data_IF_167941032677
#
_entry.id   IF_167941032677
#
_cell.length_a   1.000
_cell.length_b   1.000
_cell.length_c   1.000
_cell.angle_alpha   90.00
_cell.angle_beta   90.00
_cell.angle_gamma   90.00
#
_symmetry.space_group_name_H-M   'P 1'
#
loop_
_entity.id
_entity.type
_entity.pdbx_description
1 polymer ?
#
# COMPACT_ATOMS: atom_id res chain seq x y z
N UNK A 1 -41.50 2.00 -19.74
CA UNK A 1 -40.91 2.29 -20.82
C UNK A 1 -39.63 2.59 -20.71
N UNK A 2 -38.30 1.77 -20.68
CA UNK A 2 -37.10 2.80 -20.42
C UNK A 2 -36.61 2.90 -22.11
N UNK A 3 -36.42 4.33 -22.64
CA UNK A 3 -36.24 4.00 -23.62
C UNK A 3 -34.76 5.39 -23.60
N UNK A 4 -33.60 5.08 -24.68
CA UNK A 4 -32.66 5.51 -25.06
C UNK A 4 -32.21 5.34 -26.34
N UNK A 5 -31.15 7.03 -26.33
CA UNK A 5 -30.84 7.54 -27.93
C UNK A 5 -29.42 6.39 -27.99
N UNK A 6 -29.22 5.47 -27.58
CA UNK A 6 -28.07 5.09 -27.48
C UNK A 6 -27.64 3.74 -28.23
N UNK A 7 -27.34 3.38 -29.21
CA UNK A 7 -27.25 2.43 -30.17
C UNK A 7 -26.76 1.19 -29.08
N UNK A 8 -27.45 -0.14 -29.50
CA UNK A 8 -27.05 -1.34 -28.91
C UNK A 8 -25.60 -1.62 -28.24
N UNK A 9 -25.00 -1.41 -29.01
CA UNK A 9 -23.21 -2.11 -28.75
C UNK A 9 -23.29 -0.86 -27.24
N UNK A 10 -22.97 0.49 -27.84
CA UNK A 10 -22.39 1.54 -26.61
C UNK A 10 -23.60 1.28 -25.05
N UNK A 11 -25.21 1.24 -25.38
CA UNK A 11 -25.83 0.38 -23.89
C UNK A 11 -25.36 -0.67 -23.41
N UNK A 12 -25.07 -1.56 -24.40
CA UNK A 12 -24.81 -3.20 -23.84
C UNK A 12 -23.41 -3.13 -22.76
N UNK A 13 -22.43 -1.54 -23.34
CA UNK A 13 -21.11 -2.38 -23.05
C UNK A 13 -21.20 -1.21 -21.77
N UNK A 14 -22.07 0.34 -21.22
CA UNK A 14 -22.12 0.69 -20.39
C UNK A 14 -22.99 0.30 -19.38
N UNK A 15 -23.99 -0.80 -19.28
CA UNK A 15 -24.73 -1.64 -18.81
C UNK A 15 -24.09 -3.45 -17.97
N UNK A 16 -23.49 -3.52 -19.35
CA UNK A 16 -22.40 -4.64 -18.60
C UNK A 16 -21.40 -3.73 -17.33
N UNK A 17 -20.66 -2.92 -17.59
CA UNK A 17 -19.52 -2.18 -16.71
C UNK A 17 -20.34 -1.78 -15.41
N UNK A 18 -21.47 -1.25 -15.72
CA UNK A 18 -22.43 -0.66 -14.25
C UNK A 18 -22.85 -2.15 -13.49
N UNK A 19 -23.48 -3.22 -14.23
CA UNK A 19 -23.93 -4.29 -13.64
C UNK A 19 -22.55 -4.79 -13.10
N UNK A 20 -21.38 -4.97 -13.49
CA UNK A 20 -20.14 -5.41 -13.11
C UNK A 20 -19.89 -4.87 -11.79
N UNK A 21 -19.78 -3.34 -11.54
CA UNK A 21 -19.63 -2.28 -10.54
C UNK A 21 -20.49 -2.62 -9.41
N UNK A 22 -22.05 -3.23 -9.65
CA UNK A 22 -23.12 -3.56 -8.90
C UNK A 22 -22.90 -4.95 -8.05
N UNK A 23 -22.56 -5.74 -8.81
CA UNK A 23 -22.38 -7.00 -8.38
C UNK A 23 -20.92 -7.04 -8.19
N UNK A 24 -19.99 -6.41 -7.54
CA UNK A 24 -18.61 -6.85 -7.32
C UNK A 24 -18.77 -7.12 -6.06
N UNK A 25 -17.62 -8.27 -6.11
CA UNK A 25 -17.48 -8.84 -4.46
C UNK A 25 -16.82 -7.87 -3.75
N UNK A 26 -17.86 -8.07 -2.57
CA UNK A 26 -17.46 -7.19 -1.76
C UNK A 26 -16.83 -7.60 -0.49
N UNK A 27 -16.10 -6.89 0.39
CA UNK A 27 -15.79 -7.06 2.34
C UNK A 27 -15.60 -5.99 2.60
N UNK A 28 -15.70 -6.33 4.05
CA UNK A 28 -15.31 -4.99 5.08
C UNK A 28 -14.09 -5.29 5.43
N UNK A 29 -13.54 -4.21 6.04
CA UNK A 29 -11.72 -4.82 6.62
C UNK A 29 -11.64 -3.42 7.48
N UNK A 30 -10.99 -4.10 8.94
CA UNK A 30 -10.38 -3.02 9.63
C UNK A 30 -9.05 -2.45 9.53
N UNK A 31 -8.62 -1.15 9.17
CA UNK A 31 -7.47 -0.84 9.22
C UNK A 31 -7.74 0.88 7.96
N UNK A 32 -6.61 1.54 7.84
CA UNK A 32 -6.53 2.74 7.52
C UNK A 32 -5.93 2.78 5.93
N UNK A 33 -7.22 3.73 4.69
CA UNK A 33 -6.42 3.16 3.21
C UNK A 33 -6.35 4.63 3.03
N UNK A 34 -5.20 4.52 2.74
CA UNK A 34 -4.32 6.03 2.59
C UNK A 34 -3.74 6.54 1.13
N UNK A 35 -3.61 7.01 0.27
CA UNK A 35 -2.88 7.68 -1.06
C UNK A 35 -2.04 8.44 -0.71
N UNK A 36 -0.28 7.49 -0.70
CA UNK A 36 1.08 7.78 -0.67
C UNK A 36 1.46 8.02 -2.71
N UNK A 37 1.95 9.14 -2.08
CA UNK A 37 2.58 9.42 -4.14
C UNK A 37 1.56 8.77 -5.04
N UNK A 38 0.28 8.15 -4.99
CA UNK A 38 -0.54 8.21 -6.01
C UNK A 38 -0.48 6.38 -5.51
N UNK A 39 0.29 5.90 -4.83
CA UNK A 39 0.25 4.29 -4.22
C UNK A 39 -0.81 4.21 -2.88
N UNK A 40 -2.25 3.24 -3.61
CA UNK A 40 -2.98 3.25 -2.25
C UNK A 40 -2.80 1.63 -1.36
N UNK A 41 -2.52 2.35 -0.57
CA UNK A 41 -1.67 1.79 0.88
C UNK A 41 -3.10 1.28 2.03
N UNK A 42 -3.36 -0.50 2.13
CA UNK A 42 -4.12 -0.95 3.08
C UNK A 42 -2.91 -0.90 4.45
N UNK A 43 -3.14 0.09 5.24
CA UNK A 43 -2.39 0.01 6.70
C UNK A 43 -3.17 -0.88 7.55
N UNK A 44 -2.62 -2.03 7.89
CA UNK A 44 -3.39 -3.09 9.12
C UNK A 44 -2.29 -3.81 9.84
N UNK A 45 -2.86 -3.97 10.76
CA UNK A 45 -2.34 -4.44 12.15
C UNK A 45 -2.92 -4.03 13.84
N UNK A 46 -2.36 -4.56 14.55
CA UNK A 46 -3.66 -4.19 15.77
C UNK A 46 -3.89 -2.96 16.47
N UNK A 47 -5.08 -3.22 17.09
CA UNK A 47 -5.41 -1.99 17.44
C UNK A 47 -4.28 -0.89 18.71
N UNK A 48 -4.26 0.68 18.39
CA UNK A 48 -3.50 0.97 19.52
C UNK A 48 -2.00 1.18 18.71
N UNK A 49 -1.39 0.29 17.86
CA UNK A 49 -0.70 -0.12 17.07
C UNK A 49 0.55 1.32 16.40
N UNK A 50 -0.75 2.38 16.07
CA UNK A 50 -0.45 3.86 15.68
C UNK A 50 -0.67 3.83 14.04
N UNK A 51 -1.92 3.39 14.08
CA UNK A 51 -2.33 3.19 12.53
C UNK A 51 -2.87 4.68 12.00
N UNK A 52 -3.56 5.15 12.90
CA UNK A 52 -4.67 6.84 12.74
C UNK A 52 -3.40 8.05 12.64
N UNK A 53 -2.83 7.42 13.65
CA UNK A 53 -1.54 8.58 13.84
C UNK A 53 -0.59 8.65 12.88
N UNK A 54 -0.01 7.35 12.01
CA UNK A 54 0.72 7.29 11.10
C UNK A 54 -0.14 8.18 9.91
N UNK A 55 -1.34 7.61 9.55
CA UNK A 55 -2.33 7.94 8.89
C UNK A 55 -1.77 9.69 8.32
N UNK A 56 -2.59 10.03 9.92
CA UNK A 56 -2.64 12.00 10.34
C UNK A 56 -0.88 12.37 9.91
N UNK A 57 0.25 11.56 10.20
CA UNK A 57 1.59 12.62 9.61
C UNK A 57 1.80 11.58 8.44
N UNK A 58 0.43 11.27 7.44
CA UNK A 58 0.87 11.24 5.89
C UNK A 58 0.07 12.43 5.66
N UNK A 59 -0.93 12.64 5.84
CA UNK A 59 -1.99 13.57 5.32
C UNK A 59 -1.07 14.75 6.03
N UNK A 60 -0.43 15.36 7.33
CA UNK A 60 0.39 16.56 6.93
C UNK A 60 1.56 16.74 5.54
N UNK A 61 1.90 15.74 5.16
CA UNK A 61 2.88 15.29 4.61
C UNK A 61 2.37 15.38 2.97
N UNK A 62 1.30 15.69 2.95
CA UNK A 62 0.31 16.34 1.62
C UNK A 62 0.15 15.02 1.01
N UNK A 63 -0.30 13.54 1.96
CA UNK A 63 -0.61 12.33 1.23
C UNK A 63 -2.56 12.69 1.74
N UNK A 64 -3.45 11.56 0.94
CA UNK A 64 -5.02 11.36 1.11
C UNK A 64 -5.05 10.79 2.20
N UNK A 65 -6.28 10.50 2.93
CA UNK A 65 -7.07 9.61 3.65
C UNK A 65 -8.00 9.39 2.60
N UNK A 66 -8.33 7.45 2.38
CA UNK A 66 -9.17 7.45 1.86
C UNK A 66 -10.41 6.86 2.92
N UNK A 67 -10.08 6.39 3.43
CA UNK A 67 -10.62 5.55 5.02
C UNK A 67 -9.68 5.31 6.31
N UNK A 68 -10.60 5.47 7.40
CA UNK A 68 -9.94 5.32 8.88
C UNK A 68 -10.63 4.21 9.19
N UNK A 69 -10.42 3.52 10.25
CA UNK A 69 -11.15 2.35 11.05
C UNK A 69 -11.61 1.12 9.93
N UNK A 70 -12.38 1.62 9.29
CA UNK A 70 -13.40 0.32 8.25
C UNK A 70 -12.88 0.74 6.65
N UNK A 71 -13.11 -0.16 6.02
CA UNK A 71 -12.60 0.20 4.82
C UNK A 71 -13.53 -0.97 3.74
N UNK A 72 -14.42 -0.72 3.29
CA UNK A 72 -14.75 -1.53 2.27
C UNK A 72 -13.90 -1.15 1.02
N UNK A 73 -13.99 -3.11 0.34
CA UNK A 73 -13.51 -3.17 -0.51
C UNK A 73 -14.17 -4.16 -1.57
N UNK A 74 -14.16 -3.36 -2.63
CA UNK A 74 -14.64 -3.93 -3.90
C UNK A 74 -13.63 -4.83 -4.75
N UNK A 75 -13.59 -5.95 -5.51
CA UNK A 75 -13.09 -6.83 -6.71
C UNK A 75 -13.34 -6.23 -8.13
N UNK A 76 -13.00 -5.62 -8.58
CA UNK A 76 -13.59 -4.96 -9.56
C UNK A 76 -13.00 -5.93 -11.20
N UNK A 77 -13.83 -6.19 -11.78
CA UNK A 77 -13.05 -6.92 -12.98
C UNK A 77 -11.96 -8.22 -12.65
N UNK A 78 -12.65 -8.40 -11.37
CA UNK A 78 -11.97 -9.74 -10.75
C UNK A 78 -10.26 -9.69 -10.39
N UNK A 79 -9.63 -9.02 -10.50
CA UNK A 79 -8.32 -8.19 -10.49
C UNK A 79 -7.78 -6.85 -9.62
N UNK A 80 -8.82 -6.24 -9.65
CA UNK A 80 -8.72 -4.77 -9.16
C UNK A 80 -9.71 -4.48 -7.92
N UNK A 81 -8.81 -4.21 -6.77
CA UNK A 81 -9.01 -4.18 -5.10
C UNK A 81 -9.22 -2.56 -5.21
N UNK A 82 -10.63 -2.10 -5.26
CA UNK A 82 -11.25 -0.44 -4.98
C UNK A 82 -11.64 -0.37 -3.47
N UNK A 83 -11.01 0.51 -2.32
CA UNK A 83 -11.12 0.33 -1.34
C UNK A 83 -11.69 1.99 -0.78
N UNK A 84 -12.36 2.05 -0.08
CA UNK A 84 -13.64 3.51 -0.10
C UNK A 84 -13.93 3.06 1.25
N UNK A 85 -14.29 4.44 1.85
CA UNK A 85 -14.75 4.53 3.59
C UNK A 85 -16.40 3.86 3.40
N UNK A 86 -17.27 3.40 4.21
CA UNK A 86 -18.08 2.43 4.38
C UNK A 86 -19.41 3.38 3.86
N UNK A 87 -19.05 5.04 4.57
CA UNK A 87 -19.87 5.93 4.57
C UNK A 87 -19.18 7.12 4.36
N UNK A 88 -19.83 8.25 2.93
CA UNK A 88 -18.87 9.63 2.87
C UNK A 88 -19.05 10.20 4.03
N UNK A 89 -19.64 10.20 4.94
CA UNK A 89 -19.56 11.28 5.85
C UNK A 89 -18.96 11.09 7.02
N UNK A 90 -18.15 9.87 7.48
CA UNK A 90 -17.94 9.16 8.25
C UNK A 90 -16.38 8.83 7.51
N UNK A 91 -16.22 8.75 6.13
CA UNK A 91 -15.04 8.53 6.19
C UNK A 91 -13.78 8.97 6.26
N UNK A 92 -13.96 10.41 6.20
CA UNK A 92 -13.21 11.39 6.56
C UNK A 92 -12.85 12.24 8.17
N UNK A 93 -13.69 11.14 8.55
CA UNK A 93 -13.31 11.49 10.52
C UNK A 93 -12.25 10.32 10.78
N UNK A 94 -11.63 11.15 11.78
CA UNK A 94 -10.46 9.92 12.95
C UNK A 94 -10.32 9.93 14.03
N UNK A 95 -10.36 8.70 14.53
CA UNK A 95 -10.00 9.08 15.80
C UNK A 95 -8.58 9.18 16.30
N UNK A 96 -8.46 10.01 17.35
CA UNK A 96 -7.28 9.90 17.74
C UNK A 96 -7.35 9.84 19.41
N UNK A 97 -6.55 9.38 19.95
CA UNK A 97 -6.65 8.96 21.17
C UNK A 97 -5.60 9.93 21.87
N UNK A 98 -6.67 10.62 23.26
CA UNK A 98 -5.81 11.98 23.04
C UNK A 98 -6.89 13.39 23.39
N UNK A 99 -7.07 12.94 21.90
CA UNK A 99 -7.89 14.41 21.12
C UNK A 99 -9.27 14.08 20.82
N UNK A 100 -9.40 12.96 20.08
CA UNK A 100 -11.08 12.60 20.07
C UNK A 100 -11.58 12.09 19.05
N UNK A 101 -12.38 12.34 18.02
CA UNK A 101 -12.86 12.24 16.60
C UNK A 101 -12.32 13.82 16.00
N UNK A 102 -11.83 13.76 14.93
CA UNK A 102 -11.36 15.43 14.10
C UNK A 102 -12.01 15.10 12.63
N UNK A 103 -12.12 15.88 12.01
CA UNK A 103 -12.23 15.77 10.43
C UNK A 103 -11.19 15.89 9.90
N UNK A 104 -11.15 15.46 8.66
CA UNK A 104 -9.87 15.35 8.17
C UNK A 104 -9.98 16.79 6.81
N UNK A 105 -10.56 16.57 6.37
CA UNK A 105 -11.34 17.55 5.44
C UNK A 105 -11.50 19.11 5.93
N UNK A 106 -12.45 19.53 7.10
CA UNK A 106 -12.32 20.73 8.04
C UNK A 106 -10.57 21.40 8.20
N UNK A 107 -9.96 20.19 8.74
CA UNK A 107 -8.54 20.49 9.02
C UNK A 107 -7.33 20.56 7.92
N UNK A 108 -7.39 19.67 7.39
CA UNK A 108 -6.43 20.07 6.07
C UNK A 108 -6.88 20.22 4.46
N UNK A 109 -7.86 20.02 4.57
CA UNK A 109 -9.15 20.42 3.18
C UNK A 109 -9.34 19.49 2.47
N UNK A 110 -9.89 20.34 1.26
CA UNK A 110 -10.01 18.54 -0.02
C UNK A 110 -9.07 17.34 -0.53
N UNK A 111 -7.93 18.33 -0.54
CA UNK A 111 -6.78 17.87 -1.08
C UNK A 111 -6.07 17.12 -0.10
N UNK A 112 -6.52 16.87 1.00
CA UNK A 112 -6.28 16.03 2.04
C UNK A 112 -7.12 14.44 2.28
N UNK A 113 -8.45 14.44 1.07
CA UNK A 113 -9.02 13.27 0.97
C UNK A 113 -8.90 12.52 -0.03
N UNK A 114 -9.75 11.62 -0.53
CA UNK A 114 -10.10 10.77 -1.35
C UNK A 114 -11.41 9.72 -1.24
N UNK A 115 -12.25 9.95 -2.07
CA UNK A 115 -13.29 9.22 -1.80
C UNK A 115 -12.99 7.48 -1.89
N UNK A 116 -11.99 7.38 -3.13
CA UNK A 116 -11.94 5.98 -3.19
C UNK A 116 -10.45 5.80 -4.05
N UNK A 117 -10.20 4.57 -3.85
CA UNK A 117 -8.39 4.25 -4.24
C UNK A 117 -8.22 2.89 -4.13
N UNK A 118 -7.53 2.48 -5.57
CA UNK A 118 -7.08 1.24 -5.50
C UNK A 118 -6.09 0.66 -4.53
N UNK A 119 -6.20 -0.21 -3.80
CA UNK A 119 -5.41 -1.07 -3.19
C UNK A 119 -4.34 -1.53 -3.94
N UNK A 120 -3.16 -1.80 -3.69
CA UNK A 120 -1.97 -1.55 -4.55
C UNK A 120 -0.88 -2.38 -3.78
N UNK A 121 -0.59 -1.92 -2.04
CA UNK A 121 0.19 -2.14 -1.39
C UNK A 121 -0.45 -2.64 0.21
N UNK A 122 -0.30 -3.76 0.78
CA UNK A 122 -0.84 -4.11 2.28
C UNK A 122 0.91 -3.84 3.24
N UNK A 123 0.40 -2.43 4.20
CA UNK A 123 1.33 -2.58 5.29
C UNK A 123 0.76 -3.20 6.08
N UNK A 124 0.97 -4.21 6.76
CA UNK A 124 1.59 -4.39 8.29
C UNK A 124 1.79 -4.08 9.34
N UNK A 125 1.72 -3.07 10.08
CA UNK A 125 2.42 -2.44 11.42
C UNK A 125 1.93 -3.47 11.99
N UNK A 126 3.28 -4.05 12.75
CA UNK A 126 3.25 -4.81 14.11
C UNK A 126 4.40 -3.98 14.87
N UNK A 127 4.11 -4.53 16.64
CA UNK A 127 4.76 -4.03 17.97
C UNK A 127 6.73 -4.78 17.12
N UNK A 128 7.35 -4.20 17.39
CA UNK A 128 8.72 -5.19 17.58
C UNK A 128 8.81 -5.91 18.37
N UNK A 129 9.21 -7.48 17.97
CA UNK A 129 9.65 -8.91 18.46
C UNK A 129 10.85 -8.81 18.14
N UNK A 130 11.78 -8.99 19.21
CA UNK A 130 13.26 -9.32 19.14
C UNK A 130 13.32 -10.95 18.45
N UNK A 131 12.36 -11.67 18.74
CA UNK A 131 12.61 -12.85 18.01
C UNK A 131 12.03 -13.10 16.57
N UNK A 132 11.64 -12.06 16.28
CA UNK A 132 10.95 -12.19 14.64
C UNK A 132 12.25 -12.01 13.77
N UNK A 133 12.35 -12.35 12.82
CA UNK A 133 13.63 -12.24 11.53
C UNK A 133 12.86 -11.04 10.78
N UNK A 134 13.14 -10.01 11.05
CA UNK A 134 12.41 -8.76 9.61
C UNK A 134 13.15 -9.02 8.65
N UNK A 135 13.32 -8.91 7.66
CA UNK A 135 13.56 -9.07 5.85
C UNK A 135 14.54 -7.40 5.55
N UNK A 136 15.55 -7.82 5.69
CA UNK A 136 16.78 -6.42 5.36
C UNK A 136 17.10 -6.26 3.85
N UNK A 137 17.18 -7.26 3.56
CA UNK A 137 17.08 -7.04 1.90
C UNK A 137 16.14 -6.88 0.92
N UNK A 138 15.08 -7.25 1.17
CA UNK A 138 13.63 -7.16 0.17
C UNK A 138 13.68 -8.17 -0.45
N UNK A 139 13.77 -9.34 -0.14
CA UNK A 139 13.67 -9.96 -1.28
C UNK A 139 12.53 -11.27 -1.31
N UNK A 140 12.05 -11.48 -0.36
CA UNK A 140 10.40 -12.10 -0.26
C UNK A 140 9.63 -11.10 -0.59
N UNK A 141 9.07 -11.63 -1.73
CA UNK A 141 7.74 -10.90 -2.03
C UNK A 141 6.23 -11.75 -1.11
N UNK A 142 6.51 -10.77 0.11
CA UNK A 142 5.16 -11.55 0.68
C UNK A 142 3.92 -10.85 0.36
N UNK A 143 3.27 -11.66 -0.29
CA UNK A 143 1.48 -11.19 -0.59
C UNK A 143 0.62 -11.45 0.57
N UNK A 144 -1.04 -10.58 0.26
CA UNK A 144 -1.88 -10.78 1.38
C UNK A 144 -2.44 -11.03 -0.10
N UNK A 145 -4.01 -12.34 0.22
CA UNK A 145 -4.96 -12.38 -0.30
C UNK A 145 -6.22 -11.95 0.10
N UNK A 146 -6.68 -10.81 -0.57
CA UNK A 146 -8.27 -10.34 -0.18
C UNK A 146 -9.25 -10.30 -1.89
N UNK A 147 -10.45 -11.24 -1.64
CA UNK A 147 -11.61 -11.45 -2.24
C UNK A 147 -10.66 -11.89 -3.71
N UNK A 148 -9.78 -13.01 -3.41
CA UNK A 148 -8.99 -13.34 -4.35
C UNK A 148 -7.95 -12.93 -4.94
N UNK A 149 -7.10 -12.26 -5.10
CA UNK A 149 -6.36 -10.95 -5.62
C UNK A 149 -5.13 -10.62 -4.39
N UNK A 150 -4.19 -11.25 -5.13
CA UNK A 150 -2.87 -11.17 -4.16
C UNK A 150 -2.56 -9.57 -4.11
N UNK A 151 -1.99 -8.83 -3.30
CA UNK A 151 -1.18 -7.69 -3.44
C UNK A 151 -0.35 -7.80 -2.50
N UNK A 152 0.70 -7.13 -3.10
CA UNK A 152 2.14 -6.77 -2.33
C UNK A 152 2.16 -6.48 -0.45
N UNK A 153 2.62 -7.37 -0.02
CA UNK A 153 2.49 -7.06 1.47
C UNK A 153 4.15 -6.73 2.02
N UNK A 154 4.06 -5.93 3.38
CA UNK A 154 5.31 -5.65 4.19
C UNK A 154 4.67 -5.71 5.60
N UNK A 155 5.65 -6.22 5.98
CA UNK A 155 5.84 -6.34 7.51
C UNK A 155 6.53 -4.85 8.23
N UNK A 156 6.24 -4.02 8.70
CA UNK A 156 6.88 -2.93 9.64
C UNK A 156 6.89 -2.75 10.84
N UNK A 157 7.88 -3.32 11.80
CA UNK A 157 7.82 -3.08 13.17
C UNK A 157 8.30 -1.35 13.38
N UNK A 158 7.32 -1.74 14.27
CA UNK A 158 6.96 -0.72 15.44
C UNK A 158 7.71 -0.47 16.16
N UNK A 159 8.66 1.04 16.69
CA UNK A 159 9.84 1.07 17.69
C UNK A 159 9.63 2.67 18.26
N UNK A 160 9.88 3.28 18.94
CA UNK A 160 10.04 4.34 19.73
C UNK A 160 11.10 4.98 18.92
N UNK A 161 10.96 6.22 18.48
CA UNK A 161 11.92 7.16 17.58
C UNK A 161 12.40 6.55 15.44
N UNK A 162 11.30 5.64 15.69
CA UNK A 162 10.69 5.58 14.43
C UNK A 162 9.79 6.26 13.80
N UNK A 163 10.05 6.80 12.60
CA UNK A 163 9.13 7.60 11.56
C UNK A 163 8.43 6.76 10.90
N UNK A 164 6.67 6.09 11.11
CA UNK A 164 6.52 5.81 10.00
C UNK A 164 6.14 5.64 9.11
N UNK A 165 5.82 7.21 8.60
CA UNK A 165 5.52 7.87 7.40
C UNK A 165 6.69 7.77 6.21
N UNK A 166 7.28 7.85 7.04
CA UNK A 166 8.70 7.92 6.29
C UNK A 166 9.36 6.84 5.54
N UNK A 167 9.33 6.01 6.44
CA UNK A 167 9.29 3.96 6.16
C UNK A 167 7.89 4.06 4.80
N UNK A 168 6.87 4.03 5.39
CA UNK A 168 5.91 4.02 4.43
C UNK A 168 5.76 4.97 2.70
N UNK A 169 6.21 6.04 3.26
CA UNK A 169 6.79 6.70 1.29
C UNK A 169 7.98 6.19 1.08
N UNK A 170 8.68 5.71 1.65
CA UNK A 170 10.06 5.01 0.74
C UNK A 170 9.54 3.90 0.71
N UNK A 171 8.27 2.66 0.96
CA UNK A 171 7.52 1.51 0.62
C UNK A 171 6.83 2.24 -0.93
N UNK A 172 5.95 2.96 -0.94
CA UNK A 172 5.11 3.58 -1.58
C UNK A 172 6.32 3.89 -3.38
N UNK A 173 7.34 4.30 -2.83
CA UNK A 173 8.44 4.67 -3.98
C UNK A 173 9.21 3.20 -4.45
N UNK A 174 9.55 2.62 -3.65
CA UNK A 174 9.93 1.25 -3.62
C UNK A 174 8.92 0.47 -4.72
N UNK A 175 7.56 0.49 -4.27
CA UNK A 175 6.57 -0.31 -5.24
C UNK A 175 6.14 0.13 -6.21
N UNK A 176 6.08 1.46 -6.11
CA UNK A 176 6.59 2.07 -7.97
C UNK A 176 7.62 1.58 -8.86
N UNK A 177 8.61 1.74 -8.47
CA UNK A 177 10.22 1.05 -8.74
C UNK A 177 9.84 0.38 -9.40
N UNK A 178 9.35 -0.84 -8.40
CA UNK A 178 8.59 -2.63 -9.27
C UNK A 178 7.83 -2.72 -10.23
N UNK A 179 7.13 -1.50 -10.02
CA UNK A 179 5.92 -1.20 -11.19
C UNK A 179 6.45 -1.13 -12.85
N UNK A 180 7.26 -0.15 -12.43
CA UNK A 180 8.84 0.03 -13.68
C UNK A 180 9.59 -0.62 -13.95
N UNK A 181 10.13 -2.29 -13.17
CA UNK A 181 10.70 -2.79 -13.60
C UNK A 181 11.61 -3.06 -12.77
N UNK A 182 12.13 -1.72 -12.29
CA UNK A 182 13.33 -1.79 -11.17
C UNK A 182 12.82 -2.52 -9.65
N UNK A 183 14.43 -3.77 -9.69
CA UNK A 183 14.31 -4.19 -8.08
C UNK A 183 15.19 -4.04 -7.23
N UNK A 184 15.69 -3.37 -6.90
CA UNK A 184 16.34 -2.59 -5.58
C UNK A 184 17.31 -3.94 -4.96
N UNK A 185 16.74 -5.02 -4.66
CA UNK A 185 17.34 -6.01 -3.52
C UNK A 185 17.97 -6.78 -4.74
N UNK A 186 17.29 -7.18 -6.01
CA UNK A 186 18.28 -7.92 -7.01
C UNK A 186 19.45 -7.46 -7.86
N UNK A 187 19.10 -5.89 -8.04
CA UNK A 187 20.41 -4.69 -8.53
C UNK A 187 21.59 -5.15 -7.22
N UNK A 188 21.14 -4.97 -5.98
CA UNK A 188 21.96 -4.95 -4.94
C UNK A 188 22.37 -6.64 -5.01
N UNK A 189 21.98 -7.64 -5.04
CA UNK A 189 22.60 -8.96 -4.78
C UNK A 189 23.35 -9.27 -6.19
N UNK A 190 23.21 -8.44 -7.66
CA UNK A 190 23.72 -8.59 -8.71
C UNK A 190 25.29 -8.30 -8.38
N UNK A 191 25.07 -6.68 -7.82
CA UNK A 191 26.76 -5.94 -7.62
C UNK A 191 27.27 -6.32 -6.57
N UNK A 192 26.73 -7.45 -5.60
CA UNK A 192 27.88 -7.97 -4.34
C UNK A 192 28.43 -9.63 -4.90
N UNK A 193 27.49 -10.04 -5.98
CA UNK A 193 27.84 -10.94 -7.11
C UNK A 193 29.18 -10.73 -7.61
N UNK A 194 29.11 -9.80 -8.22
CA UNK A 194 30.02 -9.26 -9.53
C UNK A 194 31.50 -8.44 -8.50
N UNK A 195 31.31 -8.01 -7.40
CA UNK A 195 32.12 -7.80 -6.49
C UNK A 195 33.05 -8.73 -6.06
N UNK A 196 32.43 -9.70 -5.25
CA UNK A 196 33.54 -11.11 -5.25
C UNK A 196 33.84 -11.29 -6.14
N UNK A 197 33.32 -11.62 -7.57
CA UNK A 197 33.84 -12.53 -8.60
C UNK A 197 35.49 -11.41 -9.12
N UNK A 198 35.31 -10.38 -8.61
CA UNK A 198 36.59 -9.47 -8.80
C UNK A 198 37.16 -9.29 -7.82
N UNK A 199 37.22 -9.56 -6.55
CA UNK A 199 38.03 -10.10 -5.60
C UNK A 199 38.43 -11.15 -5.45
N UNK A 200 37.87 -12.38 -5.86
CA UNK A 200 38.30 -13.72 -6.28
C UNK A 200 39.19 -13.39 -6.82
N UNK A 201 38.80 -12.83 -8.20
CA UNK A 201 39.94 -12.73 -9.36
C UNK A 201 40.98 -11.75 -9.36
N UNK A 202 41.10 -10.88 -8.33
CA UNK A 202 42.03 -10.16 -8.10
C UNK A 202 43.04 -11.22 -7.06
N UNK A 203 42.54 -11.91 -6.67
CA UNK A 203 43.06 -13.19 -5.26
C UNK A 203 44.17 -13.87 -6.24
N UNK A 204 43.54 -14.68 -7.10
CA UNK A 204 43.99 -15.69 -8.37
C UNK A 204 45.02 -14.62 -9.24
N UNK A 205 44.94 -13.60 -9.63
CA UNK A 205 46.09 -12.95 -10.38
C UNK A 205 47.61 -12.87 -9.05
N UNK A 206 47.06 -12.50 -7.88
CA UNK A 206 48.08 -11.74 -7.07
C UNK A 206 48.99 -13.08 -6.95
N UNK A 207 48.12 -13.88 -6.58
CA UNK A 207 48.59 -15.82 -6.01
C UNK A 207 49.66 -16.37 -7.52
N UNK A 208 49.59 -15.87 -8.13
CA UNK A 208 50.00 -16.82 -9.80
C UNK A 208 51.70 -15.98 -9.80
N UNK A 209 51.81 -14.64 -9.23
CA UNK A 209 53.07 -14.18 -9.34
C UNK A 209 53.92 -14.13 -8.47
N UNK A 210 54.25 -15.01 -7.02
CA UNK A 210 54.69 -15.89 -6.18
C UNK A 210 55.73 -16.98 -6.60
N UNK A 211 55.42 -17.47 -8.02
CA UNK A 211 56.08 -18.57 -8.24
C UNK A 211 57.55 -18.31 -9.29
#
# INVERSE_FOLDING_TARGET
MLITELNSMELSIRIIRILHDIFAPKMIMHGVLVEVFGIGILLTGESGVGKSETALSLIERGHRLVADDVVEIHCLNGSLLMGQGTNKVIGHHMEIRGLGIINVTHLFGVGAIRDKKQIQLVIQIEDWDPKKVYDRIGTDELTMEILGVKIPKLEIPVKPGRNLAIIIETAAMNERLKKMGYHSAREFNQNILRWLESESARTMFFSRDDY
#
